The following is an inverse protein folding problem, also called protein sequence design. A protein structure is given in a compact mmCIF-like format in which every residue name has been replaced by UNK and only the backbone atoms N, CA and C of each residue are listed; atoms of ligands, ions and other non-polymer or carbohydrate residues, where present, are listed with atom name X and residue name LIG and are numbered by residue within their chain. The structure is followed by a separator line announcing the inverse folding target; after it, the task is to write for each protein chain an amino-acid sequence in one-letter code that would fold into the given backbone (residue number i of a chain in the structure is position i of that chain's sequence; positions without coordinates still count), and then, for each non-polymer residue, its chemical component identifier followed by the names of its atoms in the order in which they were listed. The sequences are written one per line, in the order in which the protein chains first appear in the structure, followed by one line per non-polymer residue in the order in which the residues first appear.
data_IF_106701911389
#
_entry.id   IF_106701911389
#
_cell.length_a   1.000
_cell.length_b   1.000
_cell.length_c   1.000
_cell.angle_alpha   90.00
_cell.angle_beta   90.00
_cell.angle_gamma   90.00
#
_symmetry.space_group_name_H-M   'P 1'
#
loop_
_entity.id
_entity.type
_entity.pdbx_description
1 polymer ?
#
# COMPACT_ATOMS: atom_id res chain seq x y z
N UNK A 1 -21.32 18.44 -7.57
CA UNK A 1 -22.92 18.59 -6.65
C UNK A 1 -22.56 18.73 -4.92
N UNK A 2 -23.11 20.26 -4.82
CA UNK A 2 -23.00 20.15 -3.64
C UNK A 2 -23.57 18.83 -2.59
N UNK A 3 -23.30 17.79 -1.63
CA UNK A 3 -24.31 17.16 -0.58
C UNK A 3 -23.94 18.09 0.47
N UNK A 4 -25.34 18.66 1.38
CA UNK A 4 -25.24 19.29 2.53
C UNK A 4 -24.50 18.01 3.29
N UNK A 5 -23.91 18.74 4.90
CA UNK A 5 -23.61 17.42 5.36
C UNK A 5 -24.60 16.78 6.30
N UNK A 6 -25.88 17.00 5.93
CA UNK A 6 -27.03 16.43 6.33
C UNK A 6 -26.95 14.84 4.99
N UNK A 7 -27.44 14.99 4.14
CA UNK A 7 -27.81 14.68 2.62
C UNK A 7 -26.74 13.01 2.80
N UNK A 8 -25.52 12.81 3.37
CA UNK A 8 -24.71 11.83 2.88
C UNK A 8 -24.25 10.87 3.94
N UNK A 9 -24.71 11.74 5.18
CA UNK A 9 -25.19 10.93 6.22
C UNK A 9 -26.59 10.13 6.55
N UNK A 10 -27.52 10.26 5.67
CA UNK A 10 -28.56 9.73 5.89
C UNK A 10 -28.90 8.87 4.52
N UNK A 11 -27.97 8.76 3.63
CA UNK A 11 -27.37 7.64 2.81
C UNK A 11 -27.44 6.34 3.98
N UNK A 12 -27.85 5.28 2.97
CA UNK A 12 -27.80 3.81 3.83
C UNK A 12 -26.30 3.54 3.82
N UNK A 13 -25.62 2.95 4.59
CA UNK A 13 -24.45 2.49 4.76
C UNK A 13 -23.94 1.75 3.44
N UNK A 14 -24.76 0.73 3.19
CA UNK A 14 -24.47 -0.07 1.29
C UNK A 14 -24.01 1.52 0.06
N UNK A 15 -25.01 2.26 0.57
CA UNK A 15 -24.52 3.31 -0.59
C UNK A 15 -23.85 4.52 -0.80
N UNK A 16 -23.65 4.44 0.50
CA UNK A 16 -22.10 4.62 1.36
C UNK A 16 -21.29 4.24 0.52
N UNK A 17 -20.70 2.73 1.09
CA UNK A 17 -19.68 2.14 0.84
C UNK A 17 -20.06 1.48 -0.91
N UNK A 18 -21.18 2.20 -2.08
CA UNK A 18 -20.93 2.24 -3.44
C UNK A 18 -20.34 3.23 -4.25
N UNK A 19 -20.46 4.55 -3.31
CA UNK A 19 -20.06 5.76 -3.16
C UNK A 19 -18.27 5.90 -3.08
N UNK A 20 -17.90 5.14 -1.87
CA UNK A 20 -16.88 4.78 -1.99
C UNK A 20 -15.95 4.12 -2.69
N UNK A 21 -16.94 2.73 -3.19
CA UNK A 21 -16.13 2.03 -4.31
C UNK A 21 -15.88 2.42 -5.47
N UNK A 22 -16.80 3.05 -5.83
CA UNK A 22 -16.54 3.98 -7.07
C UNK A 22 -15.74 5.43 -7.12
N UNK A 23 -14.88 5.77 -5.98
CA UNK A 23 -14.54 6.83 -5.79
C UNK A 23 -12.99 6.11 -5.59
N UNK A 24 -12.56 5.08 -5.36
CA UNK A 24 -11.69 4.51 -5.31
C UNK A 24 -11.21 3.29 -6.39
N UNK A 25 -12.16 2.21 -6.75
CA UNK A 25 -11.90 1.70 -7.75
C UNK A 25 -12.17 2.62 -9.21
N UNK A 26 -12.78 3.61 -9.06
CA UNK A 26 -12.98 4.00 -10.80
C UNK A 26 -11.63 4.08 -11.38
N UNK A 27 -11.12 3.84 -12.56
CA UNK A 27 -10.42 3.88 -13.81
C UNK A 27 -10.15 5.50 -14.26
N UNK A 28 -11.29 5.93 -14.13
CA UNK A 28 -11.07 7.95 -14.40
C UNK A 28 -9.78 7.95 -12.94
N UNK A 29 -9.20 9.43 -13.72
CA UNK A 29 -8.25 10.15 -12.65
C UNK A 29 -9.12 11.06 -11.36
N UNK A 30 -10.65 10.85 -10.78
CA UNK A 30 -10.95 11.21 -10.08
C UNK A 30 -11.79 10.68 -8.90
N UNK A 31 -11.09 11.47 -8.05
CA UNK A 31 -11.38 11.04 -6.72
C UNK A 31 -12.35 12.33 -5.77
N UNK A 32 -12.91 11.69 -4.38
CA UNK A 32 -13.43 12.73 -3.93
C UNK A 32 -13.39 13.42 -2.59
N UNK A 33 -12.59 15.01 -2.87
CA UNK A 33 -11.82 15.63 -0.78
C UNK A 33 -12.85 15.97 -0.14
N UNK A 34 -12.47 15.90 1.03
CA UNK A 34 -12.91 17.06 1.94
C UNK A 34 -12.47 18.26 1.22
N UNK A 35 -13.77 19.24 1.74
CA UNK A 35 -13.19 20.98 1.20
C UNK A 35 -12.92 21.47 2.84
N UNK A 36 -12.05 22.07 2.65
CA UNK A 36 -11.47 22.38 3.76
C UNK A 36 -11.99 24.22 4.13
N UNK A 37 -13.14 24.63 3.82
CA UNK A 37 -13.64 25.88 4.20
C UNK A 37 -14.74 25.90 5.16
N UNK A 38 -14.97 27.48 5.37
CA UNK A 38 -16.49 27.76 6.07
C UNK A 38 -17.72 26.64 6.02
N UNK A 39 -17.93 26.05 4.71
CA UNK A 39 -19.04 25.04 4.85
C UNK A 39 -18.19 24.05 3.87
N UNK A 40 -18.73 23.03 5.13
CA UNK A 40 -17.91 21.54 5.20
C UNK A 40 -18.71 20.88 3.69
N UNK A 41 -17.62 20.61 2.85
CA UNK A 41 -18.18 19.97 1.20
C UNK A 41 -17.15 18.66 0.76
N UNK A 42 -17.77 18.44 -0.08
CA UNK A 42 -17.00 17.14 -1.19
C UNK A 42 -16.78 17.78 -2.75
N UNK A 43 -15.54 17.67 -2.63
CA UNK A 43 -15.05 18.24 -3.88
C UNK A 43 -14.70 16.72 -5.02
N UNK A 44 -14.67 17.05 -6.48
CA UNK A 44 -14.26 15.59 -7.52
C UNK A 44 -12.70 16.46 -7.66
N UNK A 45 -11.56 15.34 -7.58
CA UNK A 45 -10.32 15.92 -7.93
C UNK A 45 -9.26 15.06 -8.53
N UNK A 46 -8.83 15.48 -9.83
CA UNK A 46 -7.65 14.17 -10.34
C UNK A 46 -6.65 13.83 -10.10
N UNK A 47 -6.07 12.44 -10.61
CA UNK A 47 -5.27 11.30 -9.61
C UNK A 47 -3.56 11.96 -9.96
N UNK A 48 -2.93 12.40 -9.46
CA UNK A 48 -1.52 12.95 -9.58
C UNK A 48 -0.87 11.36 -8.46
N UNK A 49 -0.03 11.59 -8.24
CA UNK A 49 0.84 11.12 -7.25
C UNK A 49 0.33 11.30 -5.64
N UNK A 50 0.59 12.19 -6.02
CA UNK A 50 -0.33 13.06 -4.88
C UNK A 50 -1.42 12.89 -3.71
N UNK A 51 -2.31 12.50 -5.10
CA UNK A 51 -3.82 11.87 -5.14
C UNK A 51 -3.94 10.41 -4.34
N UNK A 52 -3.47 9.73 -3.95
CA UNK A 52 -3.09 8.13 -3.13
C UNK A 52 -2.71 9.07 -1.73
N UNK A 53 -1.96 9.68 -1.34
CA UNK A 53 -2.42 10.61 -0.18
C UNK A 53 -3.40 11.07 0.33
N UNK A 54 -4.09 12.26 -0.67
CA UNK A 54 -4.86 12.81 -0.47
C UNK A 54 -5.98 11.82 -0.23
N UNK A 55 -6.42 10.87 -1.01
CA UNK A 55 -7.58 9.70 -0.71
C UNK A 55 -7.40 9.46 0.34
N UNK A 56 -6.17 9.10 1.13
CA UNK A 56 -6.08 8.60 2.23
C UNK A 56 -6.48 9.66 3.64
N UNK A 57 -5.70 10.82 3.04
CA UNK A 57 -6.38 12.31 4.00
C UNK A 57 -7.77 12.59 4.15
N UNK A 58 -8.63 11.82 2.85
CA UNK A 58 -9.86 11.94 2.71
C UNK A 58 -10.56 10.78 3.46
N UNK A 59 -9.54 9.46 3.50
CA UNK A 59 -10.66 9.08 4.04
C UNK A 59 -10.82 8.95 5.63
N UNK A 60 -8.92 9.74 6.37
CA UNK A 60 -8.95 10.08 7.42
C UNK A 60 -10.05 10.97 8.09
N UNK A 61 -10.13 12.11 7.44
CA UNK A 61 -11.09 13.24 7.30
C UNK A 61 -12.67 12.76 7.57
N UNK A 62 -12.60 11.86 6.83
CA UNK A 62 -14.46 10.72 7.17
C UNK A 62 -14.42 10.47 8.55
N UNK A 63 -13.16 10.04 8.78
CA UNK A 63 -13.25 9.27 10.31
C UNK A 63 -13.15 10.22 11.39
N UNK A 64 -13.00 11.56 11.08
CA UNK A 64 -13.16 12.86 12.16
C UNK A 64 -14.19 12.87 11.95
N UNK A 65 -15.53 12.87 11.35
CA UNK A 65 -17.10 13.29 11.13
C UNK A 65 -17.80 12.91 12.05
N UNK A 66 -18.25 11.64 12.24
CA UNK A 66 -18.58 10.97 13.70
C UNK A 66 -17.71 9.30 13.51
N UNK A 67 -18.20 8.63 15.33
CA UNK A 67 -18.21 7.33 15.78
C UNK A 67 -18.78 6.15 14.74
N UNK A 68 -19.85 6.57 13.95
CA UNK A 68 -20.43 5.39 13.00
C UNK A 68 -19.56 5.62 11.79
N UNK A 69 -18.96 6.58 11.15
CA UNK A 69 -18.71 6.85 9.72
C UNK A 69 -17.12 6.26 10.12
N UNK A 70 -16.67 6.73 11.20
CA UNK A 70 -15.17 5.91 11.68
C UNK A 70 -15.31 4.76 11.51
N UNK A 71 -16.19 4.38 11.75
CA UNK A 71 -16.27 2.54 11.94
C UNK A 71 -16.63 2.42 10.57
N UNK A 72 -17.77 2.22 10.10
CA UNK A 72 -17.93 1.96 8.54
C UNK A 72 -16.83 1.87 8.02
N UNK A 73 -16.29 3.55 7.74
CA UNK A 73 -14.99 3.48 6.49
C UNK A 73 -13.94 2.59 6.83
N UNK A 74 -13.34 2.55 8.19
CA UNK A 74 -12.42 1.31 8.61
C UNK A 74 -13.07 -0.06 8.52
N UNK A 75 -14.25 -0.09 8.04
CA UNK A 75 -14.55 -1.54 7.77
C UNK A 75 -14.39 -1.96 6.74
N UNK A 76 -15.24 -1.12 5.50
CA UNK A 76 -15.48 -0.87 4.22
C UNK A 76 -13.98 -1.01 3.52
N UNK A 77 -12.67 0.60 3.94
CA UNK A 77 -11.59 0.38 3.58
C UNK A 77 -10.45 -0.79 4.06
N UNK A 78 -9.93 -0.22 5.58
CA UNK A 78 -9.04 -1.52 5.62
C UNK A 78 -9.78 -3.00 5.87
N UNK A 79 -10.40 -3.10 6.34
CA UNK A 79 -10.89 -4.45 6.53
C UNK A 79 -11.25 -5.23 5.31
N UNK A 80 -12.05 -4.90 4.37
CA UNK A 80 -12.64 -5.32 2.78
C UNK A 80 -11.49 -5.27 1.66
N UNK A 81 -11.37 -4.27 1.87
CA UNK A 81 -10.86 -3.60 -0.01
C UNK A 81 -9.45 -4.12 0.49
N UNK A 82 -9.05 -4.73 -0.97
CA UNK A 82 -7.69 -4.74 -1.41
C UNK A 82 -7.01 -3.63 -1.93
N UNK A 83 -5.67 -3.20 -1.30
CA UNK A 83 -5.33 -1.68 -1.49
C UNK A 83 -3.93 -2.33 -2.41
N UNK A 84 -4.03 -1.57 -3.54
CA UNK A 84 -3.02 -2.04 -4.60
C UNK A 84 -2.30 -0.55 -4.46
N UNK A 85 -1.45 -0.42 -3.88
CA UNK A 85 -0.38 0.77 -3.66
C UNK A 85 0.85 0.66 -4.73
N UNK A 86 0.33 1.30 -6.20
CA UNK A 86 0.98 1.71 -7.14
C UNK A 86 2.17 3.04 -7.15
N UNK A 87 3.45 3.03 -7.16
CA UNK A 87 4.12 4.10 -6.96
C UNK A 87 4.46 4.22 -8.44
N UNK A 88 4.65 5.34 -9.11
CA UNK A 88 5.21 5.92 -10.62
C UNK A 88 6.62 5.99 -10.50
N UNK A 89 7.44 5.17 -11.19
CA UNK A 89 9.03 5.52 -11.56
C UNK A 89 9.98 4.37 -10.71
N UNK A 90 10.38 4.47 -10.41
CA UNK A 90 12.46 3.42 -9.94
C UNK A 90 12.43 3.89 -8.64
N UNK A 91 12.14 3.15 -7.74
CA UNK A 91 12.73 2.67 -6.47
C UNK A 91 12.07 3.49 -5.10
N UNK A 92 10.86 2.67 -4.55
CA UNK A 92 9.76 3.51 -4.05
C UNK A 92 9.56 3.27 -2.47
N UNK A 93 10.52 2.15 -1.85
CA UNK A 93 10.49 1.86 -0.18
C UNK A 93 9.82 2.93 0.77
N UNK A 94 10.62 4.41 0.28
CA UNK A 94 10.09 6.03 1.35
C UNK A 94 8.24 5.87 1.29
N UNK A 95 7.63 5.70 0.10
CA UNK A 95 6.19 5.66 -0.27
C UNK A 95 5.47 4.97 0.10
N UNK A 96 5.98 3.74 0.53
CA UNK A 96 5.55 2.64 1.02
C UNK A 96 5.22 3.05 2.67
N UNK A 97 6.38 3.15 3.10
CA UNK A 97 6.38 3.43 4.13
C UNK A 97 5.77 4.59 4.98
N UNK A 98 6.01 5.58 4.02
CA UNK A 98 5.12 6.95 4.45
C UNK A 98 3.69 6.91 4.09
N UNK A 99 2.97 5.80 3.18
CA UNK A 99 2.04 5.47 3.48
C UNK A 99 1.33 4.68 4.25
N UNK A 100 1.78 3.63 4.89
CA UNK A 100 1.92 2.51 5.87
C UNK A 100 1.36 3.50 7.77
N UNK A 101 2.58 4.41 7.50
CA UNK A 101 2.76 5.52 8.71
C UNK A 101 1.51 6.54 8.73
N UNK A 102 1.57 6.96 7.30
CA UNK A 102 0.10 8.07 6.98
C UNK A 102 -1.34 7.28 7.77
N UNK A 103 -1.64 5.92 7.39
CA UNK A 103 -2.89 5.86 7.52
C UNK A 103 -3.36 5.19 9.35
N UNK A 104 -2.04 5.45 10.27
CA UNK A 104 -2.08 5.01 11.72
C UNK A 104 -2.20 3.92 11.79
N UNK A 105 -2.03 3.59 13.42
CA UNK A 105 -2.07 2.54 13.95
C UNK A 105 -3.22 1.40 14.41
N UNK A 106 -4.16 2.17 13.95
CA UNK A 106 -5.96 1.87 14.26
C UNK A 106 -5.79 1.14 12.89
N UNK A 107 -5.53 1.93 11.95
CA UNK A 107 -6.12 1.44 10.69
C UNK A 107 -5.25 0.60 10.61
N UNK A 108 -3.66 0.48 10.26
CA UNK A 108 -2.83 -0.59 10.58
C UNK A 108 -3.12 -2.00 11.18
N UNK A 109 -3.94 -2.38 12.14
CA UNK A 109 -4.45 -3.13 12.66
C UNK A 109 -5.87 -3.83 12.26
N UNK A 110 -6.40 -2.90 11.24
CA UNK A 110 -7.61 -3.70 11.33
C UNK A 110 -7.72 -3.82 9.27
N UNK A 111 -5.98 -3.76 8.61
CA UNK A 111 -5.64 -4.15 7.29
C UNK A 111 -5.76 -5.20 7.12
N UNK A 112 -6.18 -5.92 5.78
CA UNK A 112 -6.51 -7.31 5.83
C UNK A 112 -5.56 -7.38 4.34
N UNK A 113 -5.68 -7.23 3.44
CA UNK A 113 -5.32 -7.17 2.07
C UNK A 113 -4.48 -6.35 1.16
N UNK A 114 -3.05 -6.35 1.39
CA UNK A 114 -1.95 -5.29 0.43
C UNK A 114 -1.41 -6.10 -0.44
N UNK A 115 -1.31 -5.37 -1.62
CA UNK A 115 -0.28 -5.33 -2.67
C UNK A 115 0.30 -4.12 -2.90
N UNK A 116 1.80 -4.27 -2.61
CA UNK A 116 2.74 -2.98 -2.74
C UNK A 116 3.75 -3.64 -4.14
N UNK A 117 3.00 -3.07 -5.45
CA UNK A 117 3.37 -3.40 -6.21
C UNK A 117 4.46 -2.21 -7.20
N UNK A 118 5.48 -2.63 -7.79
CA UNK A 118 6.50 -2.07 -8.15
C UNK A 118 8.00 -2.61 -8.01
N UNK A 119 9.08 -1.33 -7.97
CA UNK A 119 10.36 -1.68 -7.81
C UNK A 119 10.65 -1.09 -6.43
N UNK A 120 10.83 -2.20 -5.67
CA UNK A 120 11.16 -1.59 -4.39
C UNK A 120 12.47 -1.90 -4.53
N UNK A 121 13.11 -0.41 -3.79
CA UNK A 121 14.36 -0.60 -3.30
C UNK A 121 14.20 -1.44 -1.76
N UNK A 122 15.29 -2.29 -1.43
CA UNK A 122 15.59 -3.16 -0.55
C UNK A 122 16.68 -3.55 -0.20
N UNK A 123 17.53 -2.75 0.84
CA UNK A 123 18.44 -3.69 1.67
C UNK A 123 17.80 -3.36 3.21
N UNK A 124 18.26 -4.93 3.37
CA UNK A 124 17.44 -5.27 5.05
C UNK A 124 18.28 -4.57 5.93
N UNK A 125 19.64 -4.00 5.80
CA UNK A 125 20.26 -3.42 7.07
C UNK A 125 20.00 -1.68 7.05
N UNK A 126 18.99 -1.27 5.87
CA UNK A 126 18.96 0.08 5.81
C UNK A 126 17.67 0.31 6.90
N UNK A 127 17.45 1.53 7.64
CA UNK A 127 16.72 2.01 8.88
C UNK A 127 15.40 2.32 8.07
N UNK A 128 15.22 2.41 6.69
CA UNK A 128 14.09 2.74 6.04
C UNK A 128 13.41 1.40 5.78
N UNK A 129 14.14 0.52 5.73
CA UNK A 129 13.55 -1.42 5.09
C UNK A 129 13.45 -1.49 6.79
N UNK A 130 14.29 -1.30 7.66
CA UNK A 130 13.49 -2.11 9.18
C UNK A 130 12.39 -0.96 9.60
N UNK A 131 12.06 -0.23 9.65
CA UNK A 131 10.97 0.80 9.67
C UNK A 131 10.13 0.43 8.89
N UNK A 132 9.88 0.19 7.64
CA UNK A 132 8.80 -0.64 6.68
C UNK A 132 8.31 -1.85 7.70
N UNK A 133 9.41 -2.95 8.25
CA UNK A 133 9.00 -4.12 8.52
C UNK A 133 8.50 -3.94 9.44
N UNK A 134 8.54 -2.76 10.59
CA UNK A 134 7.98 -2.81 12.12
C UNK A 134 6.76 -2.18 11.75
N UNK A 135 6.59 -0.82 11.07
CA UNK A 135 5.24 -0.54 10.45
C UNK A 135 4.36 -2.17 9.85
N UNK A 136 4.70 -2.62 9.25
CA UNK A 136 4.08 -3.97 8.68
C UNK A 136 3.46 -4.92 9.68
N UNK A 137 4.56 -5.06 10.85
CA UNK A 137 4.21 -5.88 11.98
C UNK A 137 3.02 -4.93 12.71
N UNK A 138 3.02 -4.09 13.16
CA UNK A 138 1.85 -3.46 13.71
C UNK A 138 0.25 -3.84 12.67
N UNK A 139 0.20 -4.37 11.59
CA UNK A 139 -0.63 -4.81 10.45
C UNK A 139 -1.29 -6.25 11.41
N UNK A 140 -1.78 -6.07 12.54
CA UNK A 140 -2.02 -7.31 13.13
C UNK A 140 -3.39 -8.74 12.20
N UNK A 141 -4.00 -7.82 11.36
CA UNK A 141 -5.23 -8.32 10.96
C UNK A 141 -4.89 -8.52 9.53
N UNK A 142 -3.79 -8.22 8.94
CA UNK A 142 -3.22 -8.67 7.55
C UNK A 142 -3.08 -10.06 7.28
N UNK A 143 -4.09 -10.63 6.14
CA UNK A 143 -4.46 -11.62 5.90
C UNK A 143 -3.43 -12.01 4.82
N UNK A 144 -3.44 -10.73 3.66
CA UNK A 144 -2.97 -11.08 1.86
C UNK A 144 -1.91 -9.94 2.31
N UNK A 145 -0.65 -10.75 2.14
CA UNK A 145 0.85 -9.64 1.77
C UNK A 145 1.10 -9.77 0.33
N UNK A 146 1.16 -8.60 -0.43
CA UNK A 146 1.83 -9.34 -1.74
C UNK A 146 3.19 -7.95 -2.33
N UNK A 147 4.14 -8.28 -2.35
CA UNK A 147 4.91 -7.41 -2.47
C UNK A 147 5.86 -7.66 -4.00
N UNK A 148 5.95 -6.49 -4.33
CA UNK A 148 7.08 -6.51 -6.05
C UNK A 148 8.32 -6.10 -5.63
N UNK A 149 9.29 -6.98 -5.71
CA UNK A 149 10.80 -6.73 -5.46
C UNK A 149 11.81 -7.05 -6.62
N UNK A 150 13.10 -5.96 -7.12
CA UNK A 150 13.43 -6.63 -7.87
C UNK A 150 14.78 -7.34 -7.69
N UNK A 151 15.19 -8.24 -8.36
CA UNK A 151 16.07 -9.42 -8.18
C UNK A 151 17.12 -8.39 -7.30
N UNK A 152 17.75 -7.77 -7.90
CA UNK A 152 18.89 -6.65 -7.92
C UNK A 152 19.32 -6.29 -5.99
N UNK A 153 17.78 -6.05 -6.29
CA UNK A 153 17.85 -5.33 -4.41
C UNK A 153 18.09 -6.28 -3.43
N UNK A 154 16.73 -7.84 -3.46
CA UNK A 154 17.68 -8.83 -2.93
C UNK A 154 19.30 -9.35 -3.03
N UNK A 155 19.85 -9.29 -4.14
CA UNK A 155 21.00 -9.19 -4.18
C UNK A 155 22.19 -7.82 -4.10
N UNK A 156 22.08 -6.82 -3.24
CA UNK A 156 23.01 -5.61 -3.03
C UNK A 156 23.72 -5.90 -3.26
N UNK A 157 24.36 -6.77 -2.18
CA UNK A 157 25.67 -6.86 -1.66
C UNK A 157 26.77 -7.94 -2.68
N UNK A 158 25.94 -8.19 -4.12
CA UNK A 158 26.17 -9.34 -4.96
C UNK A 158 26.42 -8.34 -6.31
N UNK A 159 25.89 -7.04 -6.24
CA UNK A 159 25.45 -6.68 -7.59
C UNK A 159 26.36 -6.88 -8.77
N UNK A 160 27.56 -7.11 -8.76
CA UNK A 160 28.65 -7.25 -9.93
C UNK A 160 28.53 -8.92 -10.20
N UNK A 161 28.21 -9.92 -9.39
CA UNK A 161 27.82 -11.16 -10.01
C UNK A 161 26.72 -11.68 -10.34
N UNK A 162 25.36 -10.60 -10.17
CA UNK A 162 24.21 -10.59 -10.70
C UNK A 162 24.25 -9.63 -11.93
N UNK A 163 25.01 -9.04 -11.96
CA UNK A 163 25.43 -8.13 -13.33
C UNK A 163 25.56 -8.77 -14.37
N UNK A 164 26.50 -9.42 -13.88
CA UNK A 164 27.53 -10.84 -14.90
C UNK A 164 27.06 -11.64 -15.22
N UNK A 165 25.64 -12.28 -14.58
CA UNK A 165 25.13 -13.41 -14.58
C UNK A 165 24.22 -13.13 -15.68
N UNK A 166 23.02 -12.04 -15.54
CA UNK A 166 22.10 -11.40 -16.13
C UNK A 166 22.67 -10.74 -17.69
N UNK A 167 23.82 -10.09 -17.45
CA UNK A 167 24.18 -9.68 -18.58
C UNK A 167 25.46 -10.85 -19.60
N UNK A 168 25.08 -12.14 -19.36
CA UNK A 168 25.91 -13.19 -19.81
C UNK A 168 25.41 -13.23 -21.16
N UNK A 169 26.75 -12.98 -22.45
CA UNK A 169 26.45 -12.38 -23.78
C UNK A 169 27.52 -13.88 -24.48
N UNK A 170 27.04 -14.87 -24.02
CA UNK A 170 27.68 -16.55 -24.51
C UNK A 170 27.01 -17.05 -25.18
N UNK A 171 27.17 -17.76 -26.38
CA UNK A 171 26.65 -18.76 -27.42
C UNK A 171 25.73 -19.57 -26.86
N UNK A 172 26.21 -20.16 -25.64
CA UNK A 172 25.12 -21.33 -24.73
C UNK A 172 24.61 -21.08 -23.88
N UNK A 173 23.44 -21.46 -22.98
CA UNK A 173 22.64 -20.65 -22.13
C UNK A 173 23.73 -20.19 -20.67
N UNK A 174 23.75 -19.41 -19.73
CA UNK A 174 24.62 -19.32 -18.99
C UNK A 174 24.17 -20.46 -17.45
N UNK A 175 24.86 -21.06 -17.45
CA UNK A 175 25.35 -22.44 -16.71
C UNK A 175 25.76 -22.34 -14.93
N UNK A 176 25.91 -20.75 -15.24
CA UNK A 176 26.21 -20.42 -13.77
C UNK A 176 25.45 -20.80 -12.40
N UNK A 177 25.53 -20.71 -11.56
CA UNK A 177 24.76 -20.77 -9.95
C UNK A 177 24.20 -19.04 -9.92
N UNK A 178 23.05 -19.05 -10.10
CA UNK A 178 22.32 -17.40 -9.69
C UNK A 178 22.80 -17.47 -8.44
N UNK A 179 23.53 -15.40 -8.10
CA UNK A 179 23.58 -15.43 -6.72
C UNK A 179 22.35 -15.67 -5.98
N UNK A 180 23.24 -16.21 -4.26
CA UNK A 180 22.30 -16.10 -3.49
C UNK A 180 21.45 -15.33 -2.87
N UNK A 181 19.99 -15.12 -2.92
CA UNK A 181 19.09 -14.53 -2.68
C UNK A 181 19.14 -14.05 -1.22
N UNK A 182 18.69 -13.43 -0.27
CA UNK A 182 18.58 -13.54 1.30
C UNK A 182 17.38 -12.77 1.22
N UNK A 183 16.19 -13.63 1.69
CA UNK A 183 14.89 -13.45 1.89
C UNK A 183 14.69 -13.22 3.72
N UNK A 184 15.84 -13.64 4.85
CA UNK A 184 15.76 -13.95 5.59
C UNK A 184 14.43 -13.15 6.10
N UNK A 185 15.05 -11.39 6.63
CA UNK A 185 14.57 -10.64 6.79
C UNK A 185 12.77 -11.08 6.62
N UNK A 186 12.39 -10.82 5.62
CA UNK A 186 11.17 -11.66 5.04
C UNK A 186 10.38 -12.63 5.82
N UNK A 187 11.04 -13.62 5.36
CA UNK A 187 10.43 -14.68 6.36
C UNK A 187 10.31 -14.35 8.35
N UNK A 188 11.09 -13.40 8.44
CA UNK A 188 11.12 -12.92 10.17
C UNK A 188 9.72 -12.08 10.15
N UNK A 189 9.81 -11.13 9.07
CA UNK A 189 7.94 -10.31 9.22
C UNK A 189 7.63 -11.18 8.92
N UNK A 190 7.47 -12.11 8.02
CA UNK A 190 5.95 -13.11 7.92
C UNK A 190 5.81 -14.01 8.97
N UNK A 191 6.55 -14.35 9.50
CA UNK A 191 6.42 -15.16 10.71
C UNK A 191 5.62 -14.56 11.55
N UNK A 192 6.40 -13.11 11.96
CA UNK A 192 5.68 -12.33 13.08
C UNK A 192 4.24 -11.70 12.55
N UNK A 193 3.57 -12.29 11.64
CA UNK A 193 1.92 -11.65 11.18
C UNK A 193 1.18 -12.23 11.28
N UNK A 194 0.40 -12.56 12.59
CA UNK A 194 -0.06 -13.43 13.48
C UNK A 194 -1.55 -13.93 12.29
N UNK A 195 -2.02 -12.66 11.51
CA UNK A 195 -3.21 -12.69 10.79
C UNK A 195 -2.59 -13.54 9.37
N UNK A 196 -1.59 -13.43 9.02
CA UNK A 196 -0.88 -13.87 7.94
C UNK A 196 -1.35 -15.14 7.07
N UNK A 197 -2.23 -15.46 5.98
CA UNK A 197 -2.55 -16.68 5.27
C UNK A 197 -1.74 -16.62 4.16
N UNK A 198 -1.42 -15.47 3.70
CA UNK A 198 -0.54 -15.71 2.38
C UNK A 198 0.17 -14.32 2.01
N UNK A 199 1.48 -15.10 2.01
CA UNK A 199 2.78 -14.23 1.54
C UNK A 199 3.15 -14.25 -0.11
N UNK A 200 3.08 -13.08 -0.45
CA UNK A 200 3.94 -13.25 -1.97
C UNK A 200 4.69 -12.38 -2.18
N UNK A 201 6.05 -12.94 -2.58
CA UNK A 201 7.16 -11.82 -2.90
C UNK A 201 7.15 -12.36 -4.54
N UNK A 202 6.85 -11.72 -5.04
CA UNK A 202 7.23 -11.39 -6.49
C UNK A 202 8.65 -11.16 -7.06
N UNK A 203 9.35 -11.65 -7.49
CA UNK A 203 10.97 -11.31 -7.78
C UNK A 203 10.61 -10.69 -9.49
N UNK A 204 10.85 -9.55 -9.57
CA UNK A 204 10.94 -8.74 -10.70
C UNK A 204 12.11 -8.69 -11.50
#
# INVERSE_FOLDING_TARGET
VQFSRSGFMHLAPETRNTIYGMVFDSPLPFFIVASDGVTPGFRLRERSTQSQYEALQSLQALGVVNREMRRETRTFFYAVKHFLILPYGYEYLSIFVSWLAAIGSECRAVLRNVCFAGYMWYQGSAALTQQFHDLLRSCTRLRILTVQIHVWHLCEGRVADVDSFLNFEGPEPHDGSMPEVDISTWADTSVQLPGLRTFRLDIV
#
